data_IF_695438466759
#
_entry.id   IF_695438466759
#
_cell.length_a   1.000
_cell.length_b   1.000
_cell.length_c   1.000
_cell.angle_alpha   90.00
_cell.angle_beta   90.00
_cell.angle_gamma   90.00
#
_symmetry.space_group_name_H-M   'P 1'
#
loop_
_entity.id
_entity.type
_entity.pdbx_description
1 polymer ?
#
# COMPACT_ATOMS: atom_id res chain seq x y z
N UNK A 1 7.06 2.96 -24.98
CA UNK A 1 6.35 4.93 -25.00
C UNK A 1 5.36 4.85 -26.28
N UNK A 2 4.23 4.97 -25.64
CA UNK A 2 2.98 5.20 -26.52
C UNK A 2 3.02 6.66 -27.36
N UNK A 3 2.60 5.90 -28.98
CA UNK A 3 2.81 7.54 -29.60
C UNK A 3 1.97 8.46 -29.30
N UNK A 4 2.74 9.83 -29.37
CA UNK A 4 1.84 11.12 -28.70
C UNK A 4 2.42 11.34 -27.52
N UNK A 5 2.93 10.68 -26.35
CA UNK A 5 3.49 10.43 -25.11
C UNK A 5 4.37 10.88 -25.07
N UNK A 6 5.00 11.65 -23.63
CA UNK A 6 6.45 12.23 -23.48
C UNK A 6 6.35 11.72 -21.59
N UNK A 7 8.01 11.55 -21.73
CA UNK A 7 8.20 11.12 -20.05
C UNK A 7 7.62 12.19 -19.24
N UNK A 8 6.99 11.73 -17.74
CA UNK A 8 6.73 12.74 -17.16
C UNK A 8 8.19 13.03 -16.17
N UNK A 9 7.78 14.13 -15.93
CA UNK A 9 8.72 14.71 -14.85
C UNK A 9 8.05 16.02 -13.90
N UNK A 10 8.76 15.91 -12.83
CA UNK A 10 8.46 17.66 -11.70
C UNK A 10 7.82 18.45 -12.48
N UNK A 11 8.57 19.21 -13.60
CA UNK A 11 8.27 20.24 -14.57
C UNK A 11 6.96 20.26 -15.08
N UNK A 12 6.52 18.94 -15.64
CA UNK A 12 5.10 18.29 -16.63
C UNK A 12 4.02 17.90 -16.47
N UNK A 13 3.97 17.68 -14.70
CA UNK A 13 3.14 17.08 -14.44
C UNK A 13 1.54 17.82 -14.47
N UNK A 14 0.55 17.40 -14.49
CA UNK A 14 -0.99 18.13 -14.35
C UNK A 14 -1.05 18.77 -12.61
N UNK A 15 -1.20 19.74 -12.43
CA UNK A 15 -1.13 20.25 -11.06
C UNK A 15 -2.73 19.94 -10.46
N UNK A 16 -2.50 18.55 -9.53
CA UNK A 16 -3.84 18.06 -8.69
C UNK A 16 -3.53 18.68 -7.29
N UNK A 17 -4.89 19.08 -7.03
CA UNK A 17 -5.05 19.24 -5.49
C UNK A 17 -5.69 18.85 -4.76
N UNK A 18 -6.06 19.07 -3.39
CA UNK A 18 -6.41 18.50 -2.38
C UNK A 18 -7.95 18.35 -2.60
N UNK A 19 -8.86 19.69 -3.35
CA UNK A 19 -10.02 19.77 -3.56
C UNK A 19 -10.43 18.88 -4.81
N UNK A 20 -9.91 19.03 -5.80
CA UNK A 20 -9.65 17.98 -6.76
C UNK A 20 -9.72 16.22 -6.88
N UNK A 21 -8.91 15.56 -5.71
CA UNK A 21 -8.85 14.70 -5.13
C UNK A 21 -10.65 14.35 -4.84
N UNK A 22 -10.57 15.44 -3.38
CA UNK A 22 -11.63 15.09 -2.70
C UNK A 22 -13.00 15.11 -3.28
N UNK A 23 -13.13 16.09 -4.87
CA UNK A 23 -14.13 16.35 -5.61
C UNK A 23 -14.72 15.14 -6.18
N UNK A 24 -13.11 14.44 -6.78
CA UNK A 24 -13.20 12.78 -7.78
C UNK A 24 -13.92 11.78 -7.08
N UNK A 25 -13.27 11.71 -5.51
CA UNK A 25 -13.76 10.84 -4.45
C UNK A 25 -15.23 11.00 -4.41
N UNK A 26 -15.59 12.03 -4.32
CA UNK A 26 -16.82 12.30 -3.73
C UNK A 26 -18.47 12.05 -4.89
N UNK A 27 -17.42 12.34 -6.25
CA UNK A 27 -18.43 12.19 -7.29
C UNK A 27 -18.75 10.63 -7.85
N UNK A 28 -17.54 9.43 -7.06
CA UNK A 28 -17.44 8.34 -7.35
C UNK A 28 -17.94 7.70 -6.04
N UNK A 29 -19.56 7.13 -6.23
CA UNK A 29 -20.10 6.49 -4.97
C UNK A 29 -19.35 5.40 -4.67
N UNK A 30 -18.77 4.96 -5.61
CA UNK A 30 -18.05 3.56 -5.82
C UNK A 30 -16.84 3.65 -4.69
N UNK A 31 -16.30 4.25 -4.09
CA UNK A 31 -15.36 4.12 -3.26
C UNK A 31 -14.50 3.21 -2.04
N UNK A 32 -15.58 2.89 -1.68
CA UNK A 32 -15.35 1.60 -0.69
C UNK A 32 -16.40 0.67 -0.65
N UNK A 33 -15.93 -0.55 -0.90
CA UNK A 33 -16.44 -1.85 -0.70
C UNK A 33 -15.98 -2.03 1.34
N UNK A 34 -16.77 -2.82 2.00
CA UNK A 34 -16.80 -3.55 2.87
C UNK A 34 -15.38 -3.91 3.66
N UNK A 35 -14.80 -4.28 2.66
CA UNK A 35 -13.24 -5.24 2.65
C UNK A 35 -12.12 -3.85 3.03
N UNK A 36 -12.70 -2.70 2.74
CA UNK A 36 -11.69 -1.17 2.74
C UNK A 36 -11.75 -0.63 3.95
N UNK A 37 -12.65 -0.99 4.93
CA UNK A 37 -12.48 -0.61 6.24
C UNK A 37 -11.74 -0.73 7.11
N UNK A 38 -10.74 -1.55 7.01
CA UNK A 38 -9.95 -2.10 7.18
C UNK A 38 -8.59 -1.49 6.44
N UNK A 39 -8.53 -0.60 5.68
CA UNK A 39 -7.54 0.00 5.06
C UNK A 39 -6.55 0.91 5.45
N UNK A 40 -6.73 1.25 7.03
CA UNK A 40 -5.65 1.90 7.79
C UNK A 40 -5.19 0.55 8.09
N UNK A 41 -5.17 -0.40 8.19
CA UNK A 41 -5.13 -1.64 8.95
C UNK A 41 -3.91 -2.28 8.06
N UNK A 42 -4.37 -2.69 6.70
CA UNK A 42 -3.96 -2.74 5.20
C UNK A 42 -3.45 -1.94 4.56
N UNK A 43 -3.53 -0.47 5.29
CA UNK A 43 -1.97 0.13 4.29
C UNK A 43 -1.20 0.30 5.35
N UNK A 44 -1.05 -0.01 6.44
CA UNK A 44 -0.15 -0.21 7.35
C UNK A 44 0.44 -1.53 7.61
N UNK A 45 -0.16 -2.49 6.91
CA UNK A 45 0.72 -3.62 6.61
C UNK A 45 1.15 -3.53 4.93
N UNK A 46 0.92 -2.49 4.22
CA UNK A 46 1.42 -2.79 2.83
C UNK A 46 2.26 -1.51 2.82
N UNK A 47 3.64 -1.83 3.45
CA UNK A 47 5.07 -1.09 2.84
C UNK A 47 5.29 -1.34 1.68
N UNK A 48 5.07 -1.95 0.46
CA UNK A 48 4.94 -1.73 -0.96
C UNK A 48 4.38 -1.23 -1.90
N UNK A 49 3.04 -0.20 -1.22
CA UNK A 49 2.30 0.42 -2.44
C UNK A 49 2.59 1.64 -1.62
N UNK A 50 3.62 2.36 -1.87
CA UNK A 50 4.31 3.62 -1.11
C UNK A 50 4.49 4.04 -2.97
N UNK A 51 4.91 5.64 -2.51
CA UNK A 51 5.27 5.89 -3.78
C UNK A 51 6.45 5.10 -4.82
N UNK A 52 7.69 4.47 -3.97
CA UNK A 52 8.62 3.46 -4.56
C UNK A 52 8.06 2.08 -5.29
N UNK A 53 6.25 2.15 -5.49
CA UNK A 53 5.67 1.30 -6.28
C UNK A 53 5.44 1.57 -7.18
N UNK A 54 5.45 3.23 -8.07
CA UNK A 54 5.42 3.74 -9.39
C UNK A 54 6.17 4.26 -9.92
N UNK A 55 6.28 3.76 -11.41
CA UNK A 55 7.21 4.15 -12.50
C UNK A 55 6.89 3.94 -13.64
N UNK A 56 7.70 4.47 -14.73
CA UNK A 56 7.59 4.35 -16.36
C UNK A 56 6.38 5.52 -16.58
N UNK A 57 6.50 6.25 -15.76
CA UNK A 57 5.15 7.48 -15.77
C UNK A 57 5.26 8.36 -17.08
N UNK A 58 4.20 8.26 -17.99
CA UNK A 58 4.51 9.02 -19.10
C UNK A 58 2.90 9.90 -19.63
N UNK A 59 2.94 10.94 -20.20
CA UNK A 59 1.60 12.25 -20.18
C UNK A 59 1.88 12.56 -21.19
N UNK A 60 0.11 12.35 -21.69
CA UNK A 60 0.25 13.85 -23.23
C UNK A 60 -0.74 14.55 -22.42
N UNK A 61 -0.16 15.98 -23.14
CA UNK A 61 -1.19 17.20 -22.91
C UNK A 61 -1.42 17.65 -24.38
N UNK A 62 -3.28 17.39 -24.31
CA UNK A 62 -4.19 17.77 -25.30
C UNK A 62 -5.32 18.97 -24.89
N UNK A 63 -4.51 20.20 -24.40
CA UNK A 63 -5.81 21.48 -23.95
C UNK A 63 -6.63 21.46 -24.10
N UNK A 64 -8.01 21.05 -23.16
CA UNK A 64 -7.65 20.90 -21.58
C UNK A 64 -7.33 20.53 -20.90
N UNK A 65 -7.19 18.92 -21.79
CA UNK A 65 -7.33 17.43 -21.01
C UNK A 65 -5.45 17.69 -20.78
N UNK A 66 -4.82 16.98 -19.82
CA UNK A 66 -4.12 16.34 -19.49
C UNK A 66 -4.44 14.52 -19.07
N UNK A 67 -3.48 13.42 -19.92
CA UNK A 67 -3.92 12.45 -19.74
C UNK A 67 -2.53 11.84 -19.18
N UNK A 68 -2.53 11.28 -17.94
CA UNK A 68 -0.99 10.82 -16.94
C UNK A 68 -1.28 9.14 -17.25
N UNK A 69 -0.31 8.53 -17.95
CA UNK A 69 -0.37 6.80 -17.98
C UNK A 69 0.82 6.43 -16.91
N UNK A 70 0.74 5.60 -15.88
CA UNK A 70 2.06 5.04 -15.22
C UNK A 70 1.78 3.34 -14.92
N UNK A 71 2.99 3.06 -14.55
CA UNK A 71 2.60 1.36 -13.76
C UNK A 71 2.95 1.56 -12.29
N UNK A 72 2.25 0.68 -11.80
CA UNK A 72 2.26 0.25 -10.57
C UNK A 72 3.10 -1.08 -10.03
N UNK A 73 3.78 -1.05 -9.45
CA UNK A 73 4.16 -2.53 -9.31
C UNK A 73 3.69 -2.85 -8.04
N UNK A 74 2.80 -3.70 -7.87
CA UNK A 74 2.72 -4.41 -6.64
C UNK A 74 2.61 -6.45 -6.94
N UNK A 75 2.92 -6.86 -5.89
CA UNK A 75 2.60 -8.11 -5.99
C UNK A 75 3.34 -8.78 -7.29
N UNK A 76 4.86 -8.03 -7.19
CA UNK A 76 5.66 -8.69 -8.34
C UNK A 76 4.90 -8.61 -10.20
N UNK A 77 3.77 -7.94 -9.99
CA UNK A 77 3.08 -7.76 -11.20
C UNK A 77 3.07 -5.97 -11.42
N UNK A 78 3.39 -5.75 -12.35
CA UNK A 78 3.15 -4.11 -13.34
C UNK A 78 1.63 -4.16 -13.41
N UNK A 79 1.11 -2.89 -12.56
CA UNK A 79 -0.61 -2.95 -13.17
C UNK A 79 -0.46 -1.61 -13.54
N UNK A 80 -1.35 -1.32 -15.01
CA UNK A 80 -1.02 0.04 -16.07
C UNK A 80 -2.77 0.51 -15.25
N UNK A 81 -1.91 1.59 -15.44
CA UNK A 81 -3.32 2.89 -14.46
C UNK A 81 -3.30 4.19 -15.78
N UNK A 82 -4.40 4.74 -15.80
CA UNK A 82 -4.72 5.83 -16.79
C UNK A 82 -5.09 6.87 -15.67
N UNK A 83 -5.17 7.92 -15.65
CA UNK A 83 -5.35 9.14 -14.80
C UNK A 83 -5.39 10.44 -15.60
N UNK A 84 -7.16 10.68 -15.84
CA UNK A 84 -6.96 11.60 -16.83
C UNK A 84 -7.51 13.14 -15.86
N UNK A 85 -6.90 14.52 -16.42
CA UNK A 85 -7.25 15.81 -15.59
C UNK A 85 -7.75 16.52 -16.31
N UNK A 86 -8.43 17.23 -16.43
CA UNK A 86 -9.42 18.27 -16.84
C UNK A 86 -8.40 19.58 -16.37
N UNK A 87 -7.07 20.18 -16.75
CA UNK A 87 -6.71 21.61 -16.52
C UNK A 87 -7.40 22.55 -16.35
N UNK A 88 -8.41 22.91 -17.29
CA UNK A 88 -8.97 24.13 -17.06
C UNK A 88 -9.97 24.41 -16.04
N UNK A 89 -10.21 23.26 -16.37
CA UNK A 89 -11.74 23.03 -15.16
C UNK A 89 -10.94 22.64 -13.85
N UNK A 90 -9.75 22.19 -13.28
CA UNK A 90 -8.68 21.62 -12.77
C UNK A 90 -10.00 20.75 -11.60
N UNK A 91 -10.15 19.51 -12.16
CA UNK A 91 -10.95 18.67 -12.47
C UNK A 91 -10.13 16.85 -12.55
N UNK A 92 -10.13 16.09 -11.79
CA UNK A 92 -9.67 15.19 -11.98
C UNK A 92 -11.30 13.97 -12.90
N UNK A 93 -11.17 13.83 -14.04
CA UNK A 93 -12.19 13.21 -15.00
C UNK A 93 -12.09 11.79 -14.49
N UNK A 94 -11.42 11.19 -13.96
CA UNK A 94 -11.58 9.54 -14.53
C UNK A 94 -9.59 8.97 -13.78
N UNK A 95 -9.71 8.35 -13.29
CA UNK A 95 -9.22 6.85 -12.98
C UNK A 95 -9.08 5.84 -13.08
N UNK A 96 -8.46 4.92 -13.83
CA UNK A 96 -8.47 3.55 -14.53
C UNK A 96 -7.52 2.94 -14.44
N UNK A 97 -7.34 1.38 -13.31
CA UNK A 97 -6.65 0.60 -13.77
C UNK A 97 -6.74 -0.22 -14.86
N UNK A 98 -6.14 -0.80 -15.72
CA UNK A 98 -6.58 -1.50 -16.26
C UNK A 98 -6.20 -3.24 -16.26
N UNK A 99 -5.58 -3.68 -15.32
CA UNK A 99 -5.07 -4.84 -14.64
C UNK A 99 -6.53 -5.62 -13.78
N UNK A 100 -7.38 -4.40 -12.85
CA UNK A 100 -8.03 -5.04 -12.25
C UNK A 100 -9.81 -4.76 -12.94
N UNK A 101 -10.29 -5.95 -12.45
CA UNK A 101 -11.81 -5.76 -12.83
C UNK A 101 -12.32 -5.91 -11.80
N UNK A 102 -12.38 -4.56 -11.30
CA UNK A 102 -13.21 -3.97 -9.60
C UNK A 102 -14.27 -3.18 -10.37
N UNK A 103 -15.55 -3.64 -9.76
CA UNK A 103 -16.50 -2.88 -9.89
C UNK A 103 -16.35 -1.09 -9.11
N UNK A 104 -15.41 -1.24 -8.77
CA UNK A 104 -15.44 -0.21 -7.73
C UNK A 104 -13.39 0.44 -7.78
N UNK A 105 -13.21 1.75 -7.52
CA UNK A 105 -11.66 1.91 -7.66
C UNK A 105 -11.07 1.35 -6.45
N UNK A 106 -9.88 0.42 -7.51
CA UNK A 106 -8.84 -0.15 -7.02
C UNK A 106 -7.68 0.48 -6.36
N UNK A 107 -7.04 0.01 -5.63
CA UNK A 107 -6.27 0.47 -4.58
C UNK A 107 -4.91 1.04 -5.49
N UNK A 108 -4.76 0.32 -6.94
CA UNK A 108 -4.30 0.56 -7.71
C UNK A 108 -4.07 1.63 -8.46
N UNK A 109 -5.31 2.23 -8.70
CA UNK A 109 -6.38 3.45 -8.81
C UNK A 109 -6.08 5.00 -8.19
N UNK A 110 -6.16 4.06 -6.66
CA UNK A 110 -6.00 5.37 -5.91
C UNK A 110 -4.81 5.59 -5.48
N UNK A 111 -3.55 4.60 -5.12
CA UNK A 111 -2.43 5.06 -5.21
C UNK A 111 -1.79 6.13 -5.94
N UNK A 112 -2.13 5.61 -7.76
CA UNK A 112 -1.71 6.40 -8.33
C UNK A 112 -2.19 7.88 -8.89
N UNK A 113 -3.29 7.80 -8.47
CA UNK A 113 -4.17 9.35 -7.92
C UNK A 113 -3.65 10.12 -6.41
N UNK A 114 -3.20 9.60 -5.34
CA UNK A 114 -2.32 9.78 -4.55
C UNK A 114 -0.85 10.30 -4.36
N UNK A 115 -0.56 9.58 -5.14
CA UNK A 115 1.40 9.57 -6.00
C UNK A 115 0.82 11.18 -6.99
N UNK A 116 0.05 10.76 -7.93
CA UNK A 116 0.21 12.24 -8.43
C UNK A 116 -0.53 13.87 -7.97
N UNK A 117 -1.45 13.58 -6.71
CA UNK A 117 -0.79 14.81 -6.18
C UNK A 117 -0.62 15.10 -5.20
N UNK A 118 0.16 14.31 -4.67
CA UNK A 118 2.11 14.33 -3.79
C UNK A 118 2.60 15.22 -5.07
N UNK A 119 3.38 14.60 -5.89
CA UNK A 119 4.74 14.95 -6.45
C UNK A 119 4.15 16.38 -7.43
N UNK A 120 2.77 16.72 -7.59
CA UNK A 120 2.26 17.80 -8.24
C UNK A 120 2.55 19.09 -7.05
N UNK A 121 2.31 18.93 -5.46
CA UNK A 121 2.74 19.25 -5.07
C UNK A 121 3.85 19.42 -4.22
N UNK A 122 4.87 18.89 -4.13
CA UNK A 122 6.51 18.85 -3.99
C UNK A 122 7.15 20.02 -4.89
N UNK A 123 7.58 20.88 -3.73
CA UNK A 123 8.36 22.19 -4.13
C UNK A 123 10.00 21.54 -4.44
N UNK A 124 10.30 20.73 -5.72
CA UNK A 124 11.81 20.41 -5.62
C UNK A 124 12.35 21.31 -6.40
N UNK A 125 13.84 21.32 -6.63
CA UNK A 125 14.58 22.24 -6.61
C UNK A 125 15.48 21.89 -8.05
N UNK A 126 15.35 20.13 -8.13
CA UNK A 126 16.26 19.88 -9.22
C UNK A 126 14.98 19.20 -9.87
N UNK A 127 14.62 18.50 -11.03
CA UNK A 127 14.19 18.12 -11.83
C UNK A 127 14.08 16.75 -12.19
N UNK A 128 13.33 16.12 -11.39
CA UNK A 128 12.73 14.93 -10.91
C UNK A 128 11.98 13.92 -12.46
N UNK A 129 12.61 12.96 -12.93
CA UNK A 129 12.43 12.01 -14.02
C UNK A 129 11.73 11.06 -13.16
N UNK A 130 10.62 10.32 -13.77
CA UNK A 130 9.63 9.17 -13.52
C UNK A 130 9.64 8.08 -14.77
N UNK A 131 10.19 8.32 -15.34
CA UNK A 131 10.52 7.06 -16.23
C UNK A 131 11.66 6.53 -15.68
N UNK A 132 11.22 5.76 -14.76
CA UNK A 132 11.95 4.48 -13.83
C UNK A 132 11.38 3.30 -13.71
N UNK A 133 12.52 2.10 -13.22
CA UNK A 133 11.57 0.63 -13.06
C UNK A 133 11.69 1.34 -11.18
N UNK A 134 9.90 1.05 -11.16
CA UNK A 134 9.38 0.69 -9.45
C UNK A 134 10.77 0.16 -8.55
N UNK A 135 11.11 1.07 -7.86
CA UNK A 135 11.35 0.95 -6.59
C UNK A 135 11.43 -0.50 -5.72
N UNK A 136 9.87 -0.49 -5.80
CA UNK A 136 9.74 -1.61 -4.98
C UNK A 136 10.21 -3.43 -6.26
N UNK A 137 10.33 -3.01 -7.23
CA UNK A 137 10.27 -3.75 -7.84
C UNK A 137 12.34 -4.48 -8.40
N UNK A 138 12.73 -3.49 -7.46
CA UNK A 138 14.53 -3.31 -6.88
C UNK A 138 14.33 -3.59 -5.74
N UNK A 139 13.73 -3.67 -4.74
CA UNK A 139 14.01 -4.35 -3.54
C UNK A 139 12.97 -6.01 -3.42
N UNK A 140 13.10 -6.48 -4.58
CA UNK A 140 13.16 -7.84 -4.31
C UNK A 140 14.41 -8.99 -3.35
N UNK A 141 15.13 -8.22 -3.50
CA UNK A 141 16.09 -9.33 -2.43
C UNK A 141 15.28 -9.31 -0.66
N UNK A 142 15.21 -10.43 -0.35
CA UNK A 142 14.66 -10.75 1.04
C UNK A 142 14.91 -9.52 1.97
N UNK A 143 13.66 -8.84 2.50
CA UNK A 143 14.01 -7.80 3.54
C UNK A 143 14.05 -8.61 5.32
N UNK A 144 13.62 -10.06 5.08
CA UNK A 144 13.67 -10.46 6.21
C UNK A 144 14.89 -11.31 6.42
N UNK A 145 15.85 -11.02 7.31
CA UNK A 145 16.92 -12.14 7.90
C UNK A 145 15.97 -12.42 9.19
N UNK A 146 15.82 -13.75 8.45
CA UNK A 146 15.44 -14.82 10.09
C UNK A 146 16.46 -15.04 11.02
N UNK A 147 15.61 -15.36 12.01
CA UNK A 147 16.70 -15.35 13.43
C UNK A 147 17.78 -16.00 13.07
N UNK A 148 17.64 -17.82 12.13
CA UNK A 148 18.42 -18.45 12.06
C UNK A 148 19.42 -17.87 10.99
N UNK A 149 18.88 -16.86 9.67
CA UNK A 149 20.07 -15.99 9.28
C UNK A 149 20.95 -14.82 9.99
N UNK A 150 20.14 -14.54 11.17
CA UNK A 150 21.07 -13.54 12.09
C UNK A 150 21.64 -14.35 12.96
N UNK A 151 21.42 -15.53 13.27
CA UNK A 151 22.70 -16.17 14.17
C UNK A 151 23.58 -17.94 13.37
N UNK A 152 22.79 -17.38 12.62
CA UNK A 152 23.91 -18.75 11.38
C UNK A 152 23.75 -20.16 12.10
N UNK A 153 22.55 -20.30 12.78
CA UNK A 153 22.45 -21.76 13.59
C UNK A 153 20.72 -21.45 13.04
N UNK A 154 20.46 -23.19 11.89
CA UNK A 154 18.93 -23.32 12.16
C UNK A 154 18.39 -23.88 13.14
N UNK A 155 18.41 -23.94 13.96
CA UNK A 155 17.89 -23.91 15.31
C UNK A 155 18.39 -23.47 16.26
N UNK A 156 17.68 -22.19 16.75
CA UNK A 156 17.70 -22.39 18.58
C UNK A 156 16.58 -22.92 19.01
N UNK A 157 18.10 -24.01 19.61
CA UNK A 157 17.49 -24.79 21.16
C UNK A 157 16.86 -23.42 21.64
N UNK A 158 15.90 -23.53 21.97
CA UNK A 158 14.89 -22.82 22.91
C UNK A 158 14.68 -23.30 24.38
N UNK A 159 15.40 -23.48 25.24
CA UNK A 159 14.86 -24.42 26.62
C UNK A 159 13.37 -24.03 27.04
N UNK A 160 12.59 -24.64 26.39
CA UNK A 160 11.49 -24.54 27.38
C UNK A 160 11.32 -24.66 28.31
N UNK A 161 11.16 -23.30 29.23
CA UNK A 161 11.18 -22.93 30.05
C UNK A 161 9.62 -21.98 30.58
N UNK A 162 8.74 -23.05 31.10
CA UNK A 162 7.25 -23.05 31.04
C UNK A 162 6.85 -21.79 32.32
N UNK A 163 8.23 -21.69 33.54
CA UNK A 163 7.40 -20.89 34.59
C UNK A 163 6.81 -19.73 34.82
N UNK A 164 7.85 -18.66 33.55
CA UNK A 164 6.53 -17.40 33.53
C UNK A 164 4.60 -17.40 32.98
N UNK A 165 5.15 -18.50 32.37
CA UNK A 165 3.57 -19.04 31.46
C UNK A 165 2.82 -19.46 33.11
N UNK A 166 3.32 -20.58 33.90
CA UNK A 166 2.82 -21.00 34.88
C UNK A 166 2.95 -19.81 35.86
N UNK A 167 3.15 -19.06 35.96
CA UNK A 167 2.97 -17.61 37.09
C UNK A 167 1.45 -17.07 36.71
N UNK A 168 1.52 -16.95 35.31
CA UNK A 168 0.50 -16.18 34.40
C UNK A 168 -0.97 -16.85 34.72
N UNK A 169 -0.55 -18.30 35.06
CA UNK A 169 -1.84 -18.93 35.15
C UNK A 169 -2.58 -18.88 36.76
N UNK A 170 -1.73 -19.17 37.52
CA UNK A 170 -1.96 -19.31 39.03
C UNK A 170 -1.90 -17.86 39.17
N UNK A 171 -1.55 -16.64 38.38
CA UNK A 171 -2.53 -15.20 38.86
C UNK A 171 -3.54 -15.16 37.81
N UNK A 172 -3.52 -15.60 36.73
CA UNK A 172 -4.99 -15.54 36.47
C UNK A 172 -5.94 -16.00 37.03
N UNK A 173 -6.31 -17.19 37.03
CA UNK A 173 -7.15 -18.17 38.49
C UNK A 173 -7.26 -17.40 39.82
N UNK A 174 -6.29 -16.62 40.38
CA UNK A 174 -6.26 -15.47 41.49
C UNK A 174 -6.71 -14.59 41.32
N UNK A 175 -6.88 -13.65 40.18
CA UNK A 175 -7.83 -12.31 39.58
C UNK A 175 -9.05 -13.16 39.05
N UNK A 176 -9.50 -14.30 38.47
CA UNK A 176 -10.84 -14.85 38.17
C UNK A 176 -10.89 -14.27 36.94
N UNK A 177 -9.53 -14.06 36.08
CA UNK A 177 -9.39 -13.48 34.43
C UNK A 177 -9.91 -15.10 33.67
N UNK A 178 -11.47 -14.85 32.95
CA UNK A 178 -11.83 -16.15 31.82
C UNK A 178 -11.86 -15.29 30.49
N UNK A 179 -11.84 -13.94 30.67
CA UNK A 179 -11.68 -13.24 29.38
C UNK A 179 -10.56 -12.80 28.36
N UNK A 180 -9.13 -13.56 28.50
CA UNK A 180 -7.83 -12.98 27.87
C UNK A 180 -7.72 -13.89 26.37
N UNK A 181 -6.82 -13.41 25.44
CA UNK A 181 -6.81 -13.99 24.48
C UNK A 181 -5.52 -15.28 24.86
N UNK A 182 -4.56 -14.78 25.48
CA UNK A 182 -4.26 -16.30 26.20
C UNK A 182 -5.02 -17.35 26.31
N UNK A 183 -5.67 -17.44 27.50
CA UNK A 183 -6.59 -18.23 27.64
C UNK A 183 -7.50 -18.75 26.93
N UNK A 184 -8.14 -18.22 26.06
CA UNK A 184 -8.45 -18.52 24.83
C UNK A 184 -7.99 -19.39 24.03
N UNK A 185 -6.65 -19.34 23.54
CA UNK A 185 -5.72 -19.78 22.57
C UNK A 185 -5.20 -21.03 23.26
N UNK A 186 -4.57 -21.21 24.60
CA UNK A 186 -4.20 -22.08 25.53
C UNK A 186 -4.98 -22.99 25.88
N UNK A 187 -5.99 -22.93 26.35
CA UNK A 187 -6.66 -24.09 26.82
C UNK A 187 -7.33 -24.80 26.02
N UNK A 188 -7.66 -24.53 24.71
CA UNK A 188 -8.00 -25.39 23.17
C UNK A 188 -6.64 -26.72 23.28
N UNK A 189 -5.94 -26.37 23.66
CA UNK A 189 -4.33 -27.11 23.21
C UNK A 189 -3.58 -28.00 24.27
N UNK A 190 -3.83 -27.56 25.56
CA UNK A 190 -3.52 -28.00 26.89
C UNK A 190 -4.03 -28.44 28.00
N UNK A 191 -5.23 -29.29 28.03
CA UNK A 191 -6.09 -30.02 28.77
C UNK A 191 -5.05 -30.42 29.81
N UNK A 192 -3.89 -30.92 29.55
CA UNK A 192 -3.20 -31.75 29.91
C UNK A 192 -2.49 -31.30 31.28
N UNK A 193 -2.01 -29.81 31.45
CA UNK A 193 -1.77 -29.28 32.37
C UNK A 193 -2.46 -28.94 33.69
N UNK A 194 -3.64 -29.57 33.74
CA UNK A 194 -4.81 -28.78 34.34
C UNK A 194 -4.86 -30.37 35.95
N UNK A 195 -4.35 -31.25 35.71
CA UNK A 195 -4.27 -32.35 36.76
C UNK A 195 -3.86 -32.21 37.85
#
# INVERSE_FOLDING_TARGET
MDAGFVKANSANLPKIDSLMVTQFLASNHNVFTSESRNIKTSLSQKESLGDDAVGYVQLRKEPPVCTVLGKIFYHQKDHKVTLIVNETESMVTKVQCHDCTELFICIHSLAFLMWAHRRSEETIESTQYYWRKPLNALKSSERFITVAQMTGKDKISIEENPSVFLEFIKEAKRRQLNNCLILKHCLKYREDLFQ
#
